data_IF_611965147489
#
_entry.id   IF_611965147489
#
_cell.length_a   1.000
_cell.length_b   1.000
_cell.length_c   1.000
_cell.angle_alpha   90.00
_cell.angle_beta   90.00
_cell.angle_gamma   90.00
#
_symmetry.space_group_name_H-M   'P 1'
#
loop_
_entity.id
_entity.type
_entity.pdbx_description
1 polymer ?
#
# COMPACT_ATOMS: atom_id res chain seq x y z
N UNK A 1 2.19 2.45 18.35
CA UNK A 1 0.68 1.67 17.61
C UNK A 1 0.68 1.64 16.22
N UNK A 2 -0.08 0.38 15.87
CA UNK A 2 -0.46 0.57 14.13
C UNK A 2 -1.76 0.06 13.94
N UNK A 3 -2.42 1.30 13.66
CA UNK A 3 -4.06 0.99 13.38
C UNK A 3 -4.43 1.22 11.67
N UNK A 4 -4.91 -0.03 11.48
CA UNK A 4 -5.58 0.09 9.79
C UNK A 4 -6.89 0.41 9.86
N UNK A 5 -7.12 1.42 8.72
CA UNK A 5 -8.41 1.70 8.63
C UNK A 5 -8.83 1.14 7.29
N UNK A 6 -10.27 0.69 7.02
CA UNK A 6 -10.67 0.75 5.85
C UNK A 6 -11.96 1.57 5.85
N UNK A 7 -11.73 2.19 4.88
CA UNK A 7 -13.09 3.15 4.71
C UNK A 7 -13.74 3.07 3.15
N UNK A 8 -15.03 3.53 3.00
CA UNK A 8 -15.80 3.00 1.75
C UNK A 8 -16.39 2.02 1.68
N UNK A 9 -17.02 1.52 0.52
CA UNK A 9 -17.52 0.26 0.06
C UNK A 9 -16.55 -0.72 -0.02
N UNK A 10 -16.62 -1.53 0.59
CA UNK A 10 -15.25 -2.43 0.38
C UNK A 10 -16.13 -4.24 0.28
N UNK A 11 -15.96 -4.95 -0.55
CA UNK A 11 -16.41 -6.12 -0.37
C UNK A 11 -15.88 -6.63 0.55
N UNK A 12 -16.72 -7.77 1.49
CA UNK A 12 -16.23 -8.35 2.66
C UNK A 12 -14.97 -7.84 3.37
N UNK A 13 -15.08 -6.34 3.88
CA UNK A 13 -14.66 -5.31 4.83
C UNK A 13 -13.88 -5.90 5.54
N UNK A 14 -14.78 -7.07 6.22
CA UNK A 14 -14.13 -7.26 7.92
C UNK A 14 -12.82 -8.31 7.59
N UNK A 15 -12.95 -9.03 6.75
CA UNK A 15 -11.98 -10.15 6.34
C UNK A 15 -10.88 -9.55 5.97
N UNK A 16 -11.05 -8.30 4.98
CA UNK A 16 -10.23 -7.46 4.37
C UNK A 16 -9.23 -6.58 5.78
N UNK A 17 -10.11 -6.46 6.62
CA UNK A 17 -9.56 -5.59 7.92
C UNK A 17 -9.25 -6.59 8.54
N UNK A 18 -9.07 -7.99 9.15
CA UNK A 18 -8.79 -8.95 9.64
C UNK A 18 -7.50 -9.21 8.94
N UNK A 19 -7.33 -9.52 7.66
CA UNK A 19 -6.02 -9.84 7.03
C UNK A 19 -4.83 -9.03 6.92
N UNK A 20 -5.29 -7.81 6.43
CA UNK A 20 -4.46 -6.69 6.78
C UNK A 20 -3.74 -6.20 8.23
N UNK A 21 -4.56 -6.89 9.55
CA UNK A 21 -3.86 -6.51 10.85
C UNK A 21 -2.93 -7.94 10.97
N UNK A 22 -3.37 -8.77 10.36
CA UNK A 22 -2.35 -10.47 10.53
C UNK A 22 -0.99 -9.80 9.14
N UNK A 23 -1.47 -8.95 8.52
CA UNK A 23 0.10 -9.06 7.63
C UNK A 23 0.69 -7.82 8.40
N UNK A 24 0.30 -6.86 8.89
CA UNK A 24 0.69 -5.76 9.71
C UNK A 24 1.46 -6.62 11.17
N UNK A 25 1.01 -6.90 11.68
CA UNK A 25 1.23 -7.81 13.07
C UNK A 25 2.35 -9.01 12.13
N UNK A 26 2.18 -9.63 11.65
CA UNK A 26 3.70 -10.46 10.52
C UNK A 26 4.93 -9.51 10.85
N UNK A 27 5.10 -8.05 10.39
CA UNK A 27 6.24 -7.62 10.11
C UNK A 27 6.48 -6.83 11.65
N UNK A 28 5.57 -6.53 12.55
CA UNK A 28 5.50 -5.66 13.72
C UNK A 28 4.87 -6.05 14.91
N UNK A 29 5.84 -7.46 15.24
CA UNK A 29 5.25 -8.21 16.43
C UNK A 29 5.65 -7.50 17.91
N UNK A 30 6.13 -6.33 17.59
CA UNK A 30 6.50 -5.25 18.93
C UNK A 30 5.73 -4.19 18.98
N UNK A 31 4.78 -4.12 20.43
CA UNK A 31 4.30 -2.27 20.20
C UNK A 31 5.15 -1.42 19.90
N UNK A 32 4.58 -0.87 18.87
CA UNK A 32 5.61 1.01 18.42
C UNK A 32 4.82 1.92 19.64
N UNK A 33 5.89 2.84 20.19
CA UNK A 33 5.17 4.32 20.89
C UNK A 33 4.66 5.27 19.99
N UNK A 34 4.91 5.32 18.38
CA UNK A 34 4.21 5.96 17.46
C UNK A 34 2.78 5.42 17.01
N UNK A 35 2.32 6.41 16.94
CA UNK A 35 0.94 6.18 16.38
C UNK A 35 1.24 6.45 14.65
N UNK A 36 1.03 5.27 14.25
CA UNK A 36 0.73 4.93 12.87
C UNK A 36 -0.70 4.95 12.37
N UNK A 37 -1.57 5.55 11.11
CA UNK A 37 -2.79 5.01 11.14
C UNK A 37 -2.11 4.85 9.22
N UNK A 38 -2.35 3.38 9.16
CA UNK A 38 -2.87 2.84 7.69
C UNK A 38 -4.30 2.80 7.06
N UNK A 39 -4.22 3.96 6.35
CA UNK A 39 -6.04 4.04 5.87
C UNK A 39 -5.73 3.24 4.45
N UNK A 40 -6.79 2.63 4.21
CA UNK A 40 -7.26 1.74 3.09
C UNK A 40 -8.58 2.13 2.53
N UNK A 41 -8.21 2.32 0.85
CA UNK A 41 -9.63 2.56 0.09
C UNK A 41 -9.61 1.70 -0.66
N UNK A 42 -10.92 1.85 -1.09
CA UNK A 42 -10.87 1.18 -2.44
C UNK A 42 -11.79 1.94 -3.56
N UNK A 43 -11.03 2.03 -4.73
CA UNK A 43 -11.76 3.01 -5.31
C UNK A 43 -12.23 1.89 -7.13
N UNK A 44 -13.13 2.48 -7.31
CA UNK A 44 -13.89 1.73 -9.12
C UNK A 44 -12.60 1.54 -10.19
N UNK A 45 -11.33 2.33 -10.21
CA UNK A 45 -10.46 2.05 -11.35
C UNK A 45 -9.18 3.10 -10.62
N UNK A 46 -8.12 2.76 -10.21
CA UNK A 46 -7.19 3.67 -10.60
C UNK A 46 -6.42 4.01 -11.80
N UNK A 47 -5.48 5.22 -11.44
CA UNK A 47 -5.13 6.00 -13.04
C UNK A 47 -3.81 4.71 -13.44
N UNK A 48 -3.65 5.34 -14.74
CA UNK A 48 -2.23 4.06 -15.22
C UNK A 48 -2.92 2.73 -15.44
N UNK A 49 -4.02 2.08 -14.98
CA UNK A 49 -4.91 0.89 -14.99
C UNK A 49 -3.80 0.17 -13.54
N UNK A 50 -3.39 0.79 -12.52
CA UNK A 50 -2.57 0.28 -11.29
C UNK A 50 -3.51 -0.68 -10.77
N UNK A 51 -3.15 -1.49 -10.12
CA UNK A 51 -4.19 -2.80 -9.24
C UNK A 51 -3.99 -1.91 -7.44
N UNK A 52 -2.79 -1.26 -7.25
CA UNK A 52 -2.90 -0.26 -6.36
C UNK A 52 -2.06 0.36 -6.09
N UNK A 53 -1.79 1.21 -4.92
CA UNK A 53 -0.76 2.11 -4.24
C UNK A 53 -0.52 2.78 -3.75
N UNK A 54 0.91 2.66 -2.83
CA UNK A 54 1.27 3.31 -1.36
C UNK A 54 1.60 4.65 -1.19
N UNK A 55 1.04 5.76 -0.07
CA UNK A 55 1.54 6.57 0.07
C UNK A 55 1.98 7.19 1.47
N UNK A 56 3.08 7.41 1.46
CA UNK A 56 3.18 7.97 3.13
C UNK A 56 3.38 9.83 2.79
N UNK A 57 2.35 9.59 3.76
CA UNK A 57 2.23 11.39 4.04
C UNK A 57 3.07 11.96 5.19
N UNK A 58 3.19 11.05 5.72
CA UNK A 58 4.64 11.80 6.82
C UNK A 58 3.77 11.89 8.20
N UNK A 59 4.11 12.54 9.08
CA UNK A 59 3.49 13.24 10.35
C UNK A 59 2.53 13.98 10.16
N UNK A 60 0.99 13.99 10.38
CA UNK A 60 -0.17 14.60 10.62
C UNK A 60 -0.31 14.78 11.69
N UNK A 61 -1.01 16.20 12.07
CA UNK A 61 -1.98 16.25 13.26
C UNK A 61 -3.65 15.80 13.20
N UNK A 62 -3.62 14.68 13.99
CA UNK A 62 -5.05 13.96 13.56
C UNK A 62 -5.04 14.29 15.04
N UNK A 63 -6.33 15.14 15.08
CA UNK A 63 -7.45 15.73 16.44
C UNK A 63 -8.30 15.97 15.83
N UNK A 64 -9.32 15.07 16.90
CA UNK A 64 -10.84 15.92 16.49
C UNK A 64 -11.05 16.30 17.94
N UNK A 65 -11.45 17.42 18.06
CA UNK A 65 -12.25 17.94 19.20
C UNK A 65 -11.16 18.73 19.87
N UNK A 66 -10.30 19.23 19.66
CA UNK A 66 -8.76 20.19 20.03
C UNK A 66 -8.13 19.04 21.27
N UNK A 67 -7.56 18.38 20.75
CA UNK A 67 -6.45 17.76 20.74
C UNK A 67 -5.38 17.23 20.15
N UNK A 68 -4.37 18.02 20.06
CA UNK A 68 -3.00 18.03 19.27
C UNK A 68 -2.63 16.10 19.62
N UNK A 69 -2.89 15.23 18.29
CA UNK A 69 -2.28 13.99 18.40
C UNK A 69 -1.67 13.95 17.33
N UNK A 70 -0.59 13.40 16.94
CA UNK A 70 -0.08 13.10 16.01
C UNK A 70 0.11 11.74 15.30
N UNK A 71 -0.07 11.29 14.17
CA UNK A 71 0.42 10.37 13.76
C UNK A 71 0.85 10.42 12.51
N UNK A 72 2.05 9.71 11.87
CA UNK A 72 2.07 9.15 10.61
C UNK A 72 0.92 8.62 9.48
N UNK A 73 0.84 9.21 8.67
CA UNK A 73 -0.62 8.84 7.96
C UNK A 73 0.19 7.98 6.53
N UNK A 74 -0.33 6.66 6.59
CA UNK A 74 -0.05 6.00 5.30
C UNK A 74 -1.17 5.62 4.24
N UNK A 75 -1.19 5.88 3.36
CA UNK A 75 -2.37 5.82 2.56
C UNK A 75 -1.95 4.55 1.94
N UNK A 76 -3.25 3.83 1.11
CA UNK A 76 -3.11 2.77 0.40
C UNK A 76 -4.40 3.39 -0.13
N UNK A 77 -4.68 2.99 -1.72
CA UNK A 77 -5.45 2.64 -2.92
C UNK A 77 -5.54 1.57 -3.59
N UNK A 78 -6.48 0.86 -3.91
CA UNK A 78 -6.99 -0.28 -4.22
C UNK A 78 -7.66 -0.10 -5.34
N UNK A 79 -7.61 -0.68 -6.58
CA UNK A 79 -8.45 -0.85 -7.49
C UNK A 79 -9.45 -1.87 -7.55
N UNK A 80 -10.81 -1.66 -7.87
CA UNK A 80 -12.09 -2.62 -8.09
C UNK A 80 -12.07 -3.27 -9.60
N UNK A 81 -11.55 -3.09 -10.33
CA UNK A 81 -11.19 -3.04 -11.90
C UNK A 81 -10.38 -3.32 -12.80
N UNK A 82 -9.79 -4.10 -13.37
CA UNK A 82 -8.88 -3.34 -14.49
C UNK A 82 -9.72 -3.01 -16.14
N UNK A 83 -8.56 -2.77 -16.31
CA UNK A 83 -8.88 -2.04 -18.60
C UNK A 83 -8.24 -3.30 -19.19
N UNK A 84 -8.61 -3.77 -19.99
CA UNK A 84 -8.14 -4.71 -20.93
C UNK A 84 -7.83 -3.61 -22.43
N UNK A 85 -8.26 -2.71 -22.60
CA UNK A 85 -8.21 -1.66 -23.86
C UNK A 85 -9.63 -2.08 -23.92
N UNK A 86 -10.67 -2.84 -23.92
CA UNK A 86 -11.84 -3.38 -24.39
C UNK A 86 -13.11 -2.82 -23.29
N UNK A 87 -12.72 -3.58 -22.02
CA UNK A 87 -13.50 -3.51 -21.31
C UNK A 87 -13.28 -3.28 -19.93
N UNK A 88 -14.06 -3.17 -18.85
CA UNK A 88 -14.07 -3.07 -17.42
C UNK A 88 -13.98 -4.35 -17.05
N UNK A 89 -12.99 -4.99 -16.50
CA UNK A 89 -12.99 -6.38 -15.57
C UNK A 89 -13.16 -6.11 -14.05
N UNK A 90 -13.47 -6.64 -12.76
CA UNK A 90 -13.69 -6.67 -11.69
C UNK A 90 -12.50 -7.76 -11.42
N UNK A 91 -11.51 -7.26 -10.72
CA UNK A 91 -10.56 -7.86 -9.25
C UNK A 91 -11.17 -8.88 -9.37
N UNK A 92 -10.67 -10.41 -8.98
CA UNK A 92 -10.66 -11.34 -7.72
C UNK A 92 -10.97 -10.61 -6.44
N UNK A 93 -11.62 -11.21 -5.61
CA UNK A 93 -11.30 -10.81 -4.31
C UNK A 93 -10.02 -11.33 -3.74
N UNK A 94 -9.43 -12.48 -3.93
CA UNK A 94 -8.27 -13.02 -3.44
C UNK A 94 -6.79 -12.17 -4.54
N UNK A 95 -7.07 -11.31 -5.70
CA UNK A 95 -5.99 -10.71 -6.32
C UNK A 95 -6.27 -9.48 -5.61
N UNK A 96 -7.38 -9.07 -4.88
CA UNK A 96 -7.39 -7.79 -4.19
C UNK A 96 -6.62 -7.94 -3.30
N UNK A 97 -7.40 -8.98 -2.42
CA UNK A 97 -6.46 -9.18 -1.21
C UNK A 97 -4.36 -9.00 -1.12
N UNK A 98 -4.02 -9.82 -2.61
CA UNK A 98 -2.81 -9.93 -2.95
C UNK A 98 -2.27 -8.59 -3.01
N UNK A 99 -3.02 -7.71 -3.65
CA UNK A 99 -2.55 -6.55 -4.38
C UNK A 99 -2.61 -5.36 -2.64
N UNK A 100 -3.52 -5.77 -1.70
CA UNK A 100 -3.25 -5.28 -0.57
C UNK A 100 -1.94 -5.78 0.52
N UNK A 101 -1.86 -6.78 -0.02
CA UNK A 101 -0.41 -7.74 0.70
C UNK A 101 0.92 -6.60 -0.17
N UNK A 102 0.97 -6.66 -0.67
CA UNK A 102 1.83 -5.94 -1.61
C UNK A 102 2.20 -4.37 -0.92
N UNK A 103 0.82 -3.50 -0.62
CA UNK A 103 1.12 -2.29 -0.28
C UNK A 103 0.92 -2.22 0.40
N UNK A 104 1.06 -3.53 1.55
CA UNK A 104 1.39 -3.55 3.10
C UNK A 104 2.70 -3.41 3.06
N UNK A 105 3.38 -3.99 2.40
CA UNK A 105 4.77 -4.14 2.20
C UNK A 105 5.58 -2.67 2.39
N UNK A 106 5.13 -2.50 0.99
CA UNK A 106 5.56 -0.75 1.00
C UNK A 106 5.33 0.41 2.23
N UNK A 107 4.30 -0.24 3.15
CA UNK A 107 3.93 0.16 3.96
C UNK A 107 4.57 0.28 4.84
N UNK A 108 4.93 -0.89 5.40
CA UNK A 108 6.41 -1.44 6.13
C UNK A 108 7.84 -0.81 5.56
N UNK A 109 7.92 -0.96 4.65
CA UNK A 109 9.14 -0.47 3.72
C UNK A 109 9.33 1.40 4.38
N UNK A 110 8.10 1.84 4.37
CA UNK A 110 8.43 3.33 4.68
C UNK A 110 8.05 3.69 5.92
N UNK A 111 7.55 2.41 6.63
CA UNK A 111 7.61 2.77 8.55
C UNK A 111 8.93 2.52 9.15
N UNK A 112 9.41 1.19 8.46
CA UNK A 112 11.18 1.18 8.79
C UNK A 112 12.43 2.06 7.99
N UNK A 113 12.18 3.36 7.40
CA UNK A 113 12.78 4.19 6.49
C UNK A 113 13.43 3.43 5.37
N UNK A 114 13.22 2.02 4.90
CA UNK A 114 13.81 1.31 3.94
C UNK A 114 13.18 2.07 2.52
N UNK A 115 12.16 2.57 2.79
CA UNK A 115 11.72 3.19 1.29
C UNK A 115 11.53 4.82 1.73
N UNK A 116 12.12 5.70 0.92
CA UNK A 116 11.54 7.27 1.32
C UNK A 116 11.47 8.01 0.20
N UNK A 117 10.58 9.00 -0.13
CA UNK A 117 10.24 9.99 -0.52
C UNK A 117 11.23 10.30 -1.68
N UNK A 118 12.47 10.34 -0.99
CA UNK A 118 14.20 10.86 -1.47
C UNK A 118 14.32 9.89 -2.10
N UNK A 119 14.50 8.44 -1.38
CA UNK A 119 15.09 6.99 -2.44
C UNK A 119 14.10 6.96 -3.39
N UNK A 120 13.15 7.39 -3.44
CA UNK A 120 12.34 7.05 -4.82
C UNK A 120 12.40 8.33 -5.87
N UNK A 121 12.30 9.24 -5.70
CA UNK A 121 12.68 10.60 -6.21
C UNK A 121 14.06 10.71 -7.17
N UNK A 122 15.19 9.88 -6.38
CA UNK A 122 16.77 10.10 -6.67
C UNK A 122 16.66 8.62 -7.64
N UNK A 123 15.82 7.49 -7.41
CA UNK A 123 15.88 6.24 -8.08
C UNK A 123 14.86 6.42 -9.68
N UNK A 124 13.92 7.18 -9.81
CA UNK A 124 13.21 7.54 -10.94
C UNK A 124 13.79 8.70 -11.71
N UNK A 125 14.58 9.65 -11.22
CA UNK A 125 15.74 10.06 -11.31
C UNK A 125 16.95 9.44 -12.78
N UNK A 126 17.30 8.94 -11.98
CA UNK A 126 18.43 7.70 -12.35
C UNK A 126 18.19 7.09 -13.15
N UNK A 127 16.89 6.66 -13.17
CA UNK A 127 16.45 5.37 -14.61
C UNK A 127 15.58 5.81 -15.53
N UNK A 128 15.17 6.96 -15.66
CA UNK A 128 14.30 7.44 -16.68
C UNK A 128 15.37 8.24 -17.63
N UNK A 129 16.75 9.12 -16.90
CA UNK A 129 17.31 9.90 -17.62
C UNK A 129 16.50 11.31 -17.85
N UNK A 130 16.97 11.97 -19.02
CA UNK A 130 15.97 12.76 -18.87
C UNK A 130 14.81 12.80 -19.45
N UNK A 131 13.65 12.59 -18.88
CA UNK A 131 11.99 12.16 -19.07
C UNK A 131 11.97 10.89 -19.89
N UNK A 132 12.51 9.78 -19.29
CA UNK A 132 11.32 8.79 -19.96
C UNK A 132 10.35 7.65 -19.14
N UNK A 133 9.26 7.58 -19.65
CA UNK A 133 8.41 6.81 -19.02
C UNK A 133 8.98 5.38 -18.37
N UNK A 134 9.10 5.07 -17.09
CA UNK A 134 9.29 4.19 -16.71
C UNK A 134 8.95 3.13 -17.05
N UNK A 135 9.46 1.71 -17.79
CA UNK A 135 8.93 1.04 -18.09
C UNK A 135 8.23 -0.11 -16.60
N UNK A 136 7.36 -0.79 -17.33
CA UNK A 136 6.97 -2.16 -15.96
C UNK A 136 8.22 -3.21 -15.41
N UNK A 137 9.21 -3.66 -16.52
CA UNK A 137 9.55 -4.15 -16.30
C UNK A 137 11.18 -3.94 -15.67
N UNK A 138 11.67 -2.57 -15.95
CA UNK A 138 12.25 -1.56 -14.67
C UNK A 138 12.44 -1.04 -13.49
N UNK A 139 10.74 -0.85 -13.30
CA UNK A 139 9.84 -0.50 -12.13
C UNK A 139 10.37 -2.20 -11.05
N UNK A 140 9.78 -3.16 -11.64
CA UNK A 140 9.76 -3.93 -10.95
C UNK A 140 11.12 -4.92 -10.53
N UNK A 141 12.08 -3.74 -10.84
CA UNK A 141 13.87 -4.25 -10.49
C UNK A 141 13.88 -3.42 -9.21
N UNK A 142 13.53 -2.58 -8.86
CA UNK A 142 13.81 -1.85 -7.40
C UNK A 142 13.65 -2.62 -6.61
N UNK A 143 14.50 -2.18 -5.69
CA UNK A 143 14.64 -3.37 -4.26
C UNK A 143 13.47 -3.69 -3.38
N UNK A 144 12.82 -2.65 -3.27
CA UNK A 144 11.81 -2.29 -2.81
C UNK A 144 10.50 -3.00 -3.73
N UNK A 145 10.46 -2.97 -4.71
CA UNK A 145 9.24 -4.15 -5.53
C UNK A 145 9.56 -5.93 -5.82
N UNK A 146 11.07 -5.41 -5.50
CA UNK A 146 11.30 -7.15 -5.64
C UNK A 146 10.54 -7.83 -4.08
N UNK A 147 10.58 -6.99 -2.82
CA UNK A 147 10.39 -7.60 -1.62
C UNK A 147 9.22 -7.61 -1.98
N UNK A 148 8.26 -6.58 -2.25
CA UNK A 148 6.93 -6.38 -2.29
C UNK A 148 6.00 -7.66 -3.23
N UNK A 149 6.78 -7.91 -4.30
CA UNK A 149 6.66 -8.56 -5.40
C UNK A 149 6.82 -10.43 -4.81
N UNK A 150 7.54 -10.16 -4.06
CA UNK A 150 8.68 -11.43 -3.59
C UNK A 150 7.28 -12.19 -2.18
N UNK A 151 6.86 -11.05 -1.30
CA UNK A 151 5.84 -11.36 -0.09
C UNK A 151 4.76 -11.37 -0.55
N UNK A 152 4.57 -10.74 -1.26
CA UNK A 152 2.72 -10.67 -1.58
C UNK A 152 1.97 -11.90 -1.42
N UNK A 153 2.41 -13.12 -2.71
CA UNK A 153 1.82 -14.13 -2.23
C UNK A 153 1.81 -14.87 -1.19
N UNK A 154 3.15 -14.89 -0.76
CA UNK A 154 3.23 -15.67 0.51
C UNK A 154 2.10 -15.12 1.79
N UNK A 155 1.78 -14.32 1.78
CA UNK A 155 1.30 -13.27 2.72
C UNK A 155 -0.16 -13.56 2.67
N UNK A 156 -0.59 -13.64 1.10
CA UNK A 156 -1.89 -13.91 0.88
C UNK A 156 -2.16 -15.58 1.33
N UNK A 157 -1.05 -16.62 1.20
CA UNK A 157 -1.26 -17.66 1.11
C UNK A 157 -1.62 -17.74 2.76
N UNK A 158 -0.55 -16.71 3.72
CA UNK A 158 -0.88 -17.29 4.80
C UNK A 158 -1.93 -16.57 5.77
N UNK A 159 -2.35 -16.13 5.31
CA UNK A 159 -3.38 -14.77 5.87
C UNK A 159 -5.23 -14.74 5.23
N UNK A 160 -5.20 -14.52 3.75
CA UNK A 160 -6.17 -14.72 3.57
C UNK A 160 -6.95 -16.11 3.26
#
# INVERSE_FOLDING_TARGET
MINLVISGRFPQKERFHQFGCDVINHFFKRDRKDLIVIGVEMKPRLDNNDSGYCVDFGTCNVGAFGEKSRARMIAISLSRNYDDGEENFPYGVRDIASTLAHELVHAKQYIRRELTQKILNNALVTSTGKARTLTQSVYRKFPWEEEAYGLEEELTQLYW
#
